data_IF_863161603266
#
_entry.id   IF_863161603266
#
_cell.length_a   1.000
_cell.length_b   1.000
_cell.length_c   1.000
_cell.angle_alpha   90.00
_cell.angle_beta   90.00
_cell.angle_gamma   90.00
#
_symmetry.space_group_name_H-M   'P 1'
#
loop_
_entity.id
_entity.type
_entity.pdbx_description
1 polymer ?
#
# COMPACT_ATOMS: atom_id res chain seq x y z
N UNK A 1 -17.45 5.87 -24.20
CA UNK A 1 -16.36 5.83 -23.39
C UNK A 1 -16.59 4.96 -22.39
N UNK A 2 -18.35 4.56 -22.23
CA UNK A 2 -18.59 3.09 -21.08
C UNK A 2 -18.35 2.03 -21.38
N UNK A 3 -18.14 1.32 -22.44
CA UNK A 3 -17.75 -0.18 -22.74
C UNK A 3 -16.66 -0.12 -22.10
N UNK A 4 -15.51 0.69 -22.70
CA UNK A 4 -14.28 -0.09 -22.03
C UNK A 4 -14.22 -0.09 -20.57
N UNK A 5 -14.68 0.67 -19.64
CA UNK A 5 -14.87 0.90 -18.49
C UNK A 5 -15.70 -0.73 -17.99
N UNK A 6 -16.99 -0.97 -18.88
CA UNK A 6 -17.83 -2.49 -18.52
C UNK A 6 -16.97 -3.62 -18.44
N UNK A 7 -16.01 -3.38 -19.87
CA UNK A 7 -15.41 -4.56 -20.13
C UNK A 7 -13.79 -5.05 -19.17
N UNK A 8 -13.15 -4.25 -18.89
CA UNK A 8 -12.34 -3.60 -17.36
C UNK A 8 -12.65 -4.43 -16.42
N UNK A 9 -13.91 -4.05 -15.82
CA UNK A 9 -14.76 -4.65 -14.74
C UNK A 9 -14.67 -6.15 -14.77
N UNK A 10 -15.60 -6.33 -15.59
CA UNK A 10 -15.84 -8.10 -16.37
C UNK A 10 -14.10 -8.95 -16.18
N UNK A 11 -13.33 -7.98 -16.98
CA UNK A 11 -12.09 -8.85 -17.05
C UNK A 11 -11.57 -8.86 -15.88
N UNK A 12 -11.73 -7.83 -15.09
CA UNK A 12 -10.67 -8.33 -13.72
C UNK A 12 -11.61 -8.87 -12.81
N UNK A 13 -12.74 -9.02 -12.79
CA UNK A 13 -13.70 -9.75 -11.57
C UNK A 13 -13.46 -11.61 -12.08
N UNK A 14 -13.41 -11.51 -13.46
CA UNK A 14 -13.08 -12.86 -14.16
C UNK A 14 -11.58 -13.56 -13.53
N UNK A 15 -10.72 -12.25 -13.86
CA UNK A 15 -9.21 -12.65 -13.41
C UNK A 15 -9.06 -12.85 -12.21
N UNK A 16 -9.79 -12.40 -11.33
CA UNK A 16 -10.19 -12.64 -9.63
C UNK A 16 -10.62 -13.98 -9.11
N UNK A 17 -11.43 -14.02 -9.94
CA UNK A 17 -11.85 -15.73 -9.58
C UNK A 17 -11.09 -16.85 -10.02
N UNK A 18 -10.53 -16.40 -11.39
CA UNK A 18 -9.73 -17.12 -11.69
C UNK A 18 -8.49 -17.72 -10.99
N UNK A 19 -7.72 -16.40 -10.58
CA UNK A 19 -6.43 -16.52 -10.71
C UNK A 19 -6.20 -15.54 -9.53
N UNK A 20 -7.42 -15.16 -8.52
CA UNK A 20 -7.20 -14.75 -6.85
C UNK A 20 -7.50 -15.67 -5.82
N UNK A 21 -6.53 -15.01 -5.11
CA UNK A 21 -5.96 -15.74 -4.43
C UNK A 21 -6.71 -15.05 -2.66
N UNK A 22 -6.87 -15.41 -1.63
CA UNK A 22 -7.62 -15.27 -0.18
C UNK A 22 -6.21 -14.63 0.46
N UNK A 23 -6.28 -13.18 0.69
CA UNK A 23 -5.30 -12.38 1.45
C UNK A 23 -5.61 -12.38 3.01
N UNK A 24 -4.74 -13.52 3.77
CA UNK A 24 -4.19 -13.40 4.97
C UNK A 24 -3.75 -12.18 5.88
N UNK A 25 -4.38 -11.83 6.73
CA UNK A 25 -3.23 -11.21 7.55
C UNK A 25 -2.40 -12.18 8.54
N UNK A 26 -1.12 -11.58 8.27
CA UNK A 26 -0.40 -12.43 8.65
C UNK A 26 0.02 -12.35 10.69
N UNK A 27 -0.28 -11.68 11.12
CA UNK A 27 -0.60 -11.30 12.74
C UNK A 27 -1.47 -11.51 13.01
N UNK A 28 -2.39 -11.85 12.14
CA UNK A 28 -3.76 -11.90 13.26
C UNK A 28 -4.97 -13.78 12.59
N UNK A 29 -4.23 -13.92 11.24
CA UNK A 29 -4.99 -15.14 11.01
C UNK A 29 -6.11 -14.35 9.84
N UNK A 30 -6.87 -13.35 9.93
CA UNK A 30 -8.26 -12.90 9.67
C UNK A 30 -7.59 -12.99 7.70
N UNK A 31 -9.29 -12.98 7.43
CA UNK A 31 -9.30 -12.87 5.85
C UNK A 31 -9.62 -11.83 5.66
N UNK A 32 -8.36 -11.05 4.93
CA UNK A 32 -8.47 -9.77 4.58
C UNK A 32 -8.82 -9.39 3.25
N UNK A 33 -9.18 -9.88 2.69
CA UNK A 33 -10.04 -10.40 1.31
C UNK A 33 -9.26 -11.02 -0.13
N UNK A 34 -10.04 -10.84 -1.37
CA UNK A 34 -9.41 -11.77 -2.23
C UNK A 34 -8.47 -10.80 -3.54
N UNK A 35 -7.44 -11.15 -3.68
CA UNK A 35 -6.37 -10.43 -4.39
C UNK A 35 -5.79 -11.29 -5.56
N UNK A 36 -5.56 -10.50 -6.82
CA UNK A 36 -4.34 -10.93 -7.72
C UNK A 36 -3.03 -10.41 -7.78
N UNK A 37 -2.03 -11.69 -6.80
CA UNK A 37 -0.77 -11.23 -6.71
C UNK A 37 0.09 -12.02 -8.19
N UNK A 38 0.88 -10.67 -8.46
CA UNK A 38 1.57 -10.75 -10.19
C UNK A 38 2.96 -10.18 -9.62
N UNK A 39 3.84 -11.29 -10.24
CA UNK A 39 5.42 -10.85 -10.29
C UNK A 39 5.61 -9.99 -11.56
N UNK A 40 5.81 -8.53 -12.01
CA UNK A 40 5.77 -7.93 -12.97
C UNK A 40 6.84 -7.02 -13.15
N UNK A 41 8.35 -7.22 -13.90
CA UNK A 41 9.23 -6.21 -13.66
C UNK A 41 10.02 -6.33 -12.70
N UNK A 42 9.90 -7.61 -11.82
CA UNK A 42 10.76 -7.14 -10.67
C UNK A 42 10.11 -6.70 -9.60
N UNK A 43 8.88 -6.32 -9.48
CA UNK A 43 8.06 -5.44 -8.76
C UNK A 43 6.85 -6.73 -8.12
N UNK A 44 6.24 -6.81 -6.94
CA UNK A 44 5.04 -7.27 -6.86
C UNK A 44 4.10 -6.10 -6.82
N UNK A 45 2.81 -6.47 -7.76
CA UNK A 45 1.96 -6.28 -7.93
C UNK A 45 0.62 -7.07 -7.43
N UNK A 46 0.22 -6.25 -7.01
CA UNK A 46 -1.54 -6.41 -6.47
C UNK A 46 -2.69 -5.81 -6.81
N UNK A 47 -3.49 -6.55 -7.54
CA UNK A 47 -5.07 -6.02 -8.13
C UNK A 47 -6.09 -6.56 -7.91
N UNK A 48 -7.00 -5.69 -7.94
CA UNK A 48 -8.42 -5.74 -7.44
C UNK A 48 -8.41 -6.54 -5.79
N UNK A 49 -7.89 -5.73 -5.06
CA UNK A 49 -8.01 -6.37 -3.67
C UNK A 49 -9.10 -4.88 -3.33
N UNK A 50 -9.83 -5.64 -2.65
CA UNK A 50 -11.06 -4.40 -2.23
C UNK A 50 -11.29 -4.43 -0.09
N UNK A 51 -9.90 -5.34 0.44
CA UNK A 51 -9.96 -4.66 1.19
C UNK A 51 -9.37 -3.54 2.25
N UNK A 52 -9.29 -3.38 3.55
CA UNK A 52 -8.21 -2.53 4.11
C UNK A 52 -6.90 -2.39 3.92
N UNK A 53 -6.39 -0.82 3.95
CA UNK A 53 -4.99 -0.83 3.58
C UNK A 53 -4.25 -1.69 3.92
N UNK A 54 -3.01 -2.49 2.68
CA UNK A 54 -2.28 -3.65 3.63
C UNK A 54 -0.72 -2.94 3.46
N UNK A 55 -0.07 -3.67 4.14
CA UNK A 55 1.32 -3.50 3.90
C UNK A 55 2.13 -4.71 3.83
N UNK A 56 3.47 -4.82 3.40
CA UNK A 56 3.99 -5.77 3.38
C UNK A 56 5.38 -6.04 4.49
N UNK A 57 5.18 -7.37 5.09
CA UNK A 57 6.26 -7.61 6.21
C UNK A 57 7.09 -9.17 5.47
N UNK A 58 8.57 -8.97 5.66
CA UNK A 58 9.15 -9.89 5.63
C UNK A 58 9.46 -10.57 6.73
N UNK A 59 8.79 -12.15 6.29
CA UNK A 59 8.86 -13.55 7.30
C UNK A 59 10.25 -13.67 7.90
N UNK A 60 9.80 -14.30 9.43
CA UNK A 60 11.30 -14.92 9.44
C UNK A 60 11.46 -16.05 8.96
N UNK A 61 12.70 -16.43 8.20
CA UNK A 61 13.04 -17.46 7.08
C UNK A 61 12.84 -18.76 8.00
N UNK A 62 11.60 -19.81 7.48
CA UNK A 62 11.38 -20.84 7.83
C UNK A 62 12.47 -22.41 7.35
N UNK A 63 12.94 -22.05 5.93
CA UNK A 63 13.90 -22.82 5.65
C UNK A 63 15.62 -21.64 4.89
N UNK A 64 16.76 -22.66 5.70
CA UNK A 64 18.11 -21.77 5.43
C UNK A 64 18.13 -21.93 3.70
N UNK A 65 17.46 -20.88 2.81
CA UNK A 65 17.68 -20.90 1.26
C UNK A 65 17.84 -19.22 0.91
N UNK A 66 19.03 -19.12 0.68
CA UNK A 66 19.62 -17.25 -0.32
C UNK A 66 18.27 -17.41 -0.96
N UNK A 67 17.53 -18.21 -1.79
CA UNK A 67 17.23 -17.55 -3.41
C UNK A 67 15.63 -16.90 -2.74
N UNK A 68 15.16 -17.07 -1.36
CA UNK A 68 14.15 -16.63 -1.74
C UNK A 68 13.27 -16.30 -0.41
N UNK A 69 12.60 -14.97 0.03
CA UNK A 69 12.35 -14.84 1.77
C UNK A 69 10.58 -14.57 1.52
N UNK A 70 10.09 -15.11 2.69
CA UNK A 70 8.65 -14.90 2.25
C UNK A 70 8.11 -13.43 3.35
N UNK A 71 7.30 -13.32 2.24
CA UNK A 71 6.10 -11.67 2.28
C UNK A 71 4.75 -11.97 2.80
N UNK A 72 4.59 -12.14 4.02
CA UNK A 72 3.52 -11.30 4.72
C UNK A 72 2.60 -10.24 4.45
N UNK A 73 1.37 -10.03 4.89
CA UNK A 73 0.26 -8.95 4.62
C UNK A 73 -0.12 -8.63 5.83
N UNK A 74 -0.43 -7.27 6.14
CA UNK A 74 -1.17 -6.70 7.81
C UNK A 74 -1.56 -5.48 7.08
N UNK A 75 -2.42 -5.69 7.50
CA UNK A 75 -3.72 -4.18 7.95
C UNK A 75 -2.54 -3.07 8.68
N UNK A 76 -2.87 -2.08 8.08
CA UNK A 76 -1.91 -0.61 8.73
C UNK A 76 -2.95 -0.90 10.45
N UNK A 77 -1.83 -0.52 11.21
CA UNK A 77 -2.58 -0.10 12.35
C UNK A 77 -2.94 1.16 12.65
N UNK A 78 -4.44 1.66 13.14
CA UNK A 78 -4.63 3.17 13.56
C UNK A 78 -3.39 3.81 13.66
N UNK A 79 -3.38 5.05 13.03
CA UNK A 79 -2.35 6.13 13.81
C UNK A 79 -2.97 5.83 15.17
N UNK A 80 -1.20 6.35 16.25
CA UNK A 80 -0.98 6.59 17.50
C UNK A 80 -1.70 8.00 17.73
N UNK A 81 -1.37 8.87 16.85
CA UNK A 81 -2.24 10.26 16.78
C UNK A 81 -3.24 10.49 16.59
N UNK A 82 -4.47 11.99 16.81
CA UNK A 82 -5.53 11.72 16.54
C UNK A 82 -4.89 12.70 14.79
N UNK A 83 -6.03 12.32 14.12
CA UNK A 83 -6.00 13.23 12.53
C UNK A 83 -6.33 14.95 12.89
N UNK A 84 -5.27 15.51 12.72
CA UNK A 84 -4.76 16.94 12.42
C UNK A 84 -5.02 17.45 11.13
N UNK A 85 -6.78 17.56 11.28
CA UNK A 85 -6.94 17.99 9.85
C UNK A 85 -6.69 19.64 9.42
N UNK A 86 -5.75 20.02 10.12
CA UNK A 86 -5.29 21.40 10.09
C UNK A 86 -4.84 22.17 10.55
N UNK A 87 -3.32 22.69 9.67
CA UNK A 87 -2.50 23.47 10.12
C UNK A 87 -1.27 22.76 9.35
N UNK A 88 -1.05 22.21 7.64
CA UNK A 88 0.53 22.62 7.36
C UNK A 88 0.37 23.34 5.78
N UNK A 89 0.06 24.59 6.24
CA UNK A 89 0.54 25.80 5.31
C UNK A 89 2.21 25.96 6.46
N UNK A 90 2.86 25.01 5.04
CA UNK A 90 4.43 25.74 5.51
C UNK A 90 4.62 27.16 5.96
N UNK A 91 4.13 27.94 7.02
CA UNK A 91 4.78 28.76 7.58
C UNK A 91 6.29 29.53 7.48
N UNK A 92 6.64 29.87 6.11
CA UNK A 92 7.30 30.23 5.74
C UNK A 92 7.57 31.44 6.42
N UNK A 93 9.01 31.75 7.51
CA UNK A 93 8.72 32.58 8.21
C UNK A 93 10.01 33.88 6.86
N UNK A 94 8.82 35.33 7.14
CA UNK A 94 9.28 36.36 6.37
C UNK A 94 10.83 36.29 6.33
N UNK A 95 11.51 36.17 5.58
CA UNK A 95 13.51 36.32 5.10
C UNK A 95 13.23 37.52 5.89
N UNK A 96 13.89 37.82 6.90
CA UNK A 96 14.44 38.91 7.85
C UNK A 96 15.69 39.71 6.93
N UNK A 97 15.29 40.95 6.06
CA UNK A 97 15.60 41.81 6.01
C UNK A 97 16.48 42.24 6.34
N UNK A 98 17.72 41.29 6.25
CA UNK A 98 19.33 42.09 6.60
C UNK A 98 18.86 43.37 6.78
N UNK A 99 19.39 43.80 8.19
CA UNK A 99 20.05 45.14 8.86
C UNK A 99 21.42 45.02 8.19
N UNK A 100 21.42 45.59 6.79
CA UNK A 100 23.18 46.24 6.88
C UNK A 100 23.01 47.44 7.43
N UNK A 101 23.71 47.69 8.46
CA UNK A 101 24.10 48.74 8.79
C UNK A 101 25.90 48.92 7.70
N UNK A 102 26.40 50.18 7.86
CA UNK A 102 27.42 50.83 7.68
C UNK A 102 27.31 52.41 6.64
N UNK A 103 27.44 53.35 7.25
CA UNK A 103 27.71 55.04 7.00
C UNK A 103 27.25 55.79 7.86
#
# INVERSE_FOLDING_TARGET
MKVKALLKKLGLGALRAVCGVNLVDQRTGEKLGRVVVMRWRGRLMMIGFDGAAVYPHFMPQTRETYWGQELGFSTHPPPDFPHVANGHRPHHPPESAGSGGHG
#
